data_IF_836100799509
#
_entry.id   IF_836100799509
#
_cell.length_a   1.000
_cell.length_b   1.000
_cell.length_c   1.000
_cell.angle_alpha   90.00
_cell.angle_beta   90.00
_cell.angle_gamma   90.00
#
_symmetry.space_group_name_H-M   'P 1'
#
loop_
_entity.id
_entity.type
_entity.pdbx_description
1 polymer ?
#
# COMPACT_ATOMS: atom_id res chain seq x y z
N UNK A 1 4.30 -28.17 30.42
CA UNK A 1 3.95 -27.38 29.83
C UNK A 1 4.59 -26.24 29.44
N UNK A 2 5.77 -26.01 29.65
CA UNK A 2 6.95 -25.29 29.83
C UNK A 2 7.38 -25.26 28.33
N UNK A 3 7.76 -26.57 27.71
CA UNK A 3 7.93 -27.32 26.03
C UNK A 3 6.97 -26.80 25.06
N UNK A 4 5.66 -26.40 25.67
CA UNK A 4 4.91 -26.30 24.51
C UNK A 4 4.84 -24.92 24.58
N UNK A 5 5.37 -23.93 25.02
CA UNK A 5 5.22 -22.38 25.64
C UNK A 5 6.77 -22.11 24.55
N UNK A 6 8.00 -22.78 24.64
CA UNK A 6 8.60 -22.51 23.54
C UNK A 6 8.80 -23.03 22.29
N UNK A 7 8.14 -24.07 22.06
CA UNK A 7 7.31 -24.64 20.48
C UNK A 7 6.96 -23.57 20.09
N UNK A 8 5.78 -22.56 20.61
CA UNK A 8 5.26 -21.24 20.23
C UNK A 8 5.78 -20.34 19.55
N UNK A 9 6.89 -20.15 20.60
CA UNK A 9 7.80 -19.34 20.31
C UNK A 9 8.43 -19.39 19.72
N UNK A 10 9.49 -20.11 19.36
CA UNK A 10 10.35 -20.57 18.62
C UNK A 10 9.09 -20.32 17.23
N UNK A 11 8.36 -21.06 16.85
CA UNK A 11 7.29 -21.09 15.43
C UNK A 11 7.03 -19.43 15.11
N UNK A 12 6.64 -18.71 16.71
CA UNK A 12 5.91 -16.98 15.78
C UNK A 12 7.63 -16.32 15.58
N UNK A 13 8.87 -16.93 16.11
CA UNK A 13 9.50 -15.74 15.44
C UNK A 13 10.35 -16.30 14.05
N UNK A 14 10.01 -17.07 14.09
CA UNK A 14 10.62 -18.56 12.85
C UNK A 14 9.65 -17.94 11.25
N UNK A 15 8.23 -17.84 11.58
CA UNK A 15 7.30 -17.40 10.90
C UNK A 15 7.35 -15.97 10.31
N UNK A 16 7.72 -15.23 11.58
CA UNK A 16 7.80 -13.56 11.16
C UNK A 16 8.96 -13.02 10.89
N UNK A 17 10.29 -14.45 11.06
CA UNK A 17 11.27 -14.10 10.07
C UNK A 17 11.64 -13.96 8.55
N UNK A 18 10.69 -15.38 8.39
CA UNK A 18 10.56 -15.91 7.20
C UNK A 18 9.79 -15.05 6.23
N UNK A 19 8.75 -14.46 6.82
CA UNK A 19 7.52 -12.99 6.05
C UNK A 19 8.13 -11.62 6.01
N UNK A 20 9.33 -11.30 7.07
CA UNK A 20 10.08 -10.22 7.03
C UNK A 20 10.98 -10.53 5.69
N UNK A 21 11.39 -11.70 5.35
CA UNK A 21 12.54 -11.70 4.26
C UNK A 21 11.92 -11.92 3.18
N UNK A 22 10.72 -12.43 2.83
CA UNK A 22 9.61 -12.42 1.78
C UNK A 22 9.36 -10.95 1.63
N UNK A 23 8.77 -10.09 2.74
CA UNK A 23 8.49 -8.65 2.36
C UNK A 23 9.48 -7.69 1.76
N UNK A 24 10.79 -8.35 1.98
CA UNK A 24 12.28 -7.35 1.45
C UNK A 24 12.12 -7.69 0.32
N UNK A 25 12.00 -9.07 0.05
CA UNK A 25 12.12 -9.18 -1.37
C UNK A 25 10.95 -8.92 -2.15
N UNK A 26 9.99 -8.47 -2.03
CA UNK A 26 8.92 -7.87 -2.68
C UNK A 26 9.05 -6.46 -2.16
N UNK A 27 9.53 -5.34 -1.70
CA UNK A 27 9.89 -4.37 -1.88
C UNK A 27 11.06 -3.72 -2.62
N UNK A 28 12.23 -5.27 -2.83
CA UNK A 28 12.68 -4.93 -4.24
C UNK A 28 12.10 -5.10 -5.47
N UNK A 29 10.79 -5.88 -5.81
CA UNK A 29 9.94 -6.16 -7.03
C UNK A 29 9.07 -4.80 -7.23
N UNK A 30 9.85 -3.59 -7.00
CA UNK A 30 9.20 -2.19 -7.63
C UNK A 30 8.41 -2.54 -8.93
N UNK A 31 7.34 -2.50 -8.70
CA UNK A 31 6.65 -1.80 -10.70
C UNK A 31 6.75 -0.52 -11.05
N UNK A 32 7.08 0.64 -10.06
CA UNK A 32 7.24 1.71 -10.79
C UNK A 32 8.06 1.98 -8.99
N UNK A 33 9.20 2.77 -9.67
CA UNK A 33 9.81 3.86 -8.56
C UNK A 33 9.92 4.82 -8.85
N UNK A 34 9.58 5.66 -7.88
CA UNK A 34 9.52 6.77 -8.04
C UNK A 34 10.89 7.71 -7.48
N UNK A 35 11.30 8.93 -7.72
CA UNK A 35 12.51 9.44 -7.05
C UNK A 35 11.92 10.22 -5.62
N UNK A 36 13.03 9.94 -4.86
CA UNK A 36 12.49 10.57 -3.35
C UNK A 36 12.26 9.59 -2.47
N UNK A 37 12.04 8.11 -3.06
CA UNK A 37 11.62 7.11 -2.16
C UNK A 37 10.44 6.33 -2.23
N UNK A 38 9.48 7.35 -3.36
CA UNK A 38 8.21 6.47 -3.46
C UNK A 38 7.90 5.40 -4.30
N UNK A 39 7.85 4.44 -3.98
CA UNK A 39 7.33 3.55 -5.02
C UNK A 39 5.83 2.24 -5.02
N UNK A 40 5.80 1.73 -5.64
CA UNK A 40 4.65 0.68 -5.87
C UNK A 40 5.22 -0.72 -6.16
N UNK A 41 4.65 -1.83 -5.45
CA UNK A 41 4.78 -3.00 -5.16
C UNK A 41 4.17 -4.05 -5.66
N UNK A 42 4.44 -5.08 -5.38
CA UNK A 42 4.25 -6.64 -5.32
C UNK A 42 3.66 -6.57 -3.89
N UNK A 43 2.49 -6.02 -3.47
CA UNK A 43 2.09 -5.51 -2.12
C UNK A 43 3.09 -6.13 -1.16
N UNK A 44 4.13 -5.63 -0.86
CA UNK A 44 5.47 -5.45 -0.08
C UNK A 44 4.88 -5.13 1.59
N UNK A 45 3.85 -4.92 1.36
CA UNK A 45 3.31 -4.55 2.92
C UNK A 45 2.56 -5.87 3.53
N UNK A 46 2.24 -6.73 2.85
CA UNK A 46 1.52 -8.06 2.78
C UNK A 46 2.00 -8.53 4.05
N UNK A 47 3.33 -9.21 3.85
CA UNK A 47 3.65 -10.11 5.02
C UNK A 47 3.96 -9.49 6.41
N UNK A 48 4.14 -7.91 6.57
CA UNK A 48 4.05 -7.41 7.44
C UNK A 48 2.71 -7.81 8.57
N UNK A 49 1.53 -7.01 7.39
CA UNK A 49 -0.23 -7.63 8.36
C UNK A 49 -0.13 -8.67 8.29
N UNK A 50 0.24 -9.81 7.69
CA UNK A 50 0.57 -11.13 7.69
C UNK A 50 0.59 -11.69 9.37
N UNK A 51 1.83 -11.10 9.66
CA UNK A 51 2.39 -11.38 11.02
C UNK A 51 1.66 -10.79 11.66
N UNK A 52 1.08 -9.32 12.34
CA UNK A 52 0.28 -8.47 12.82
C UNK A 52 -1.02 -9.34 12.79
N UNK A 53 -1.51 -10.05 12.21
CA UNK A 53 -2.71 -10.17 11.42
C UNK A 53 -2.86 -11.86 12.73
N UNK A 54 -2.00 -12.90 12.26
CA UNK A 54 -1.23 -14.05 12.81
C UNK A 54 -1.13 -14.16 14.36
N UNK A 55 -0.27 -13.37 14.84
CA UNK A 55 0.53 -12.94 16.14
C UNK A 55 0.32 -12.15 17.11
N UNK A 56 -1.07 -11.43 16.45
CA UNK A 56 -1.38 -10.12 17.00
C UNK A 56 -0.71 -8.74 16.79
N UNK A 57 -1.20 -7.82 17.31
CA UNK A 57 -1.18 -6.37 16.87
C UNK A 57 0.32 -6.06 17.27
N UNK A 58 0.54 -6.51 18.74
CA UNK A 58 1.80 -5.70 19.80
C UNK A 58 3.24 -6.37 18.86
N UNK A 59 2.70 -7.42 18.47
CA UNK A 59 3.86 -8.19 17.70
C UNK A 59 4.15 -7.67 16.12
N UNK A 60 3.19 -7.58 15.88
CA UNK A 60 3.19 -6.66 14.24
C UNK A 60 3.75 -5.51 14.25
N UNK A 61 3.48 -4.74 15.02
CA UNK A 61 4.12 -3.28 15.37
C UNK A 61 5.57 -3.18 15.50
N UNK A 62 5.73 -4.52 16.26
CA UNK A 62 7.63 -4.69 16.41
C UNK A 62 7.89 -5.15 15.82
N UNK A 63 7.81 -6.07 14.41
CA UNK A 63 8.22 -6.69 13.07
C UNK A 63 7.78 -5.46 12.13
N UNK A 64 6.92 -4.74 11.98
CA UNK A 64 7.04 -3.50 11.23
C UNK A 64 8.24 -2.13 11.72
N UNK A 65 8.63 -2.11 13.03
CA UNK A 65 9.78 -1.43 13.14
C UNK A 65 10.72 -2.30 12.56
N UNK A 66 11.02 -3.44 12.96
CA UNK A 66 12.53 -4.45 12.63
C UNK A 66 11.92 -4.04 11.02
N UNK A 67 10.89 -4.05 9.85
CA UNK A 67 11.16 -4.10 8.80
C UNK A 67 11.13 -2.83 8.51
N UNK A 68 11.02 -1.51 8.86
CA UNK A 68 11.41 -0.42 8.74
C UNK A 68 12.86 -0.22 8.36
N UNK A 69 13.44 -0.67 9.62
CA UNK A 69 15.18 -0.51 9.58
C UNK A 69 15.35 -1.53 8.51
N UNK A 70 15.06 -2.32 8.36
CA UNK A 70 15.80 -3.01 6.87
C UNK A 70 15.70 -2.30 5.84
N UNK A 71 14.36 -2.03 5.74
CA UNK A 71 14.24 -1.27 4.69
C UNK A 71 15.02 0.57 4.77
N UNK A 72 15.36 0.83 5.65
CA UNK A 72 16.05 2.18 5.79
C UNK A 72 17.42 1.76 5.32
N UNK A 73 18.24 0.29 5.47
CA UNK A 73 19.49 -0.08 5.72
C UNK A 73 19.63 -0.30 3.85
N UNK A 74 18.44 -0.49 3.19
CA UNK A 74 18.84 -0.67 1.56
C UNK A 74 18.38 0.69 1.38
N UNK A 75 17.76 1.27 1.64
CA UNK A 75 17.47 2.50 1.13
C UNK A 75 17.94 4.13 1.97
N UNK A 76 19.20 3.60 1.94
CA UNK A 76 20.18 4.84 2.82
C UNK A 76 20.83 5.95 1.88
N UNK A 77 20.34 5.66 0.39
CA UNK A 77 20.63 7.00 -0.53
C UNK A 77 19.67 7.92 -0.82
N UNK A 78 18.45 7.65 0.05
CA UNK A 78 17.56 8.82 0.47
C UNK A 78 18.56 9.87 1.70
N UNK A 79 19.16 9.31 2.24
CA UNK A 79 19.50 10.18 3.92
C UNK A 79 20.28 11.12 3.12
N UNK A 80 21.30 10.86 1.89
CA UNK A 80 22.19 11.67 1.40
C UNK A 80 21.50 13.22 0.73
N UNK A 81 20.07 12.84 0.93
CA UNK A 81 19.33 15.20 0.42
C UNK A 81 19.39 15.27 1.57
N UNK A 82 19.56 15.23 2.77
CA UNK A 82 19.24 15.81 4.12
C UNK A 82 21.07 16.13 4.78
N UNK A 83 21.51 17.23 4.63
CA UNK A 83 22.50 17.70 5.62
C UNK A 83 22.23 18.05 6.86
N UNK A 84 21.02 18.05 7.65
CA UNK A 84 21.07 18.29 8.84
C UNK A 84 20.32 17.17 9.86
N UNK A 85 20.85 17.21 11.25
CA UNK A 85 21.04 16.16 12.01
C UNK A 85 19.41 15.86 12.70
N UNK A 86 18.36 16.92 12.53
CA UNK A 86 17.10 16.96 12.49
C UNK A 86 16.30 16.29 11.43
N UNK A 87 16.62 16.83 10.10
CA UNK A 87 16.10 16.06 8.92
C UNK A 87 15.88 14.70 8.66
N UNK A 88 17.46 14.50 9.10
CA UNK A 88 17.89 12.94 9.30
C UNK A 88 17.14 12.45 10.15
N UNK A 89 16.87 12.45 11.39
CA UNK A 89 16.17 11.81 12.49
C UNK A 89 14.60 11.75 12.32
N UNK A 90 14.05 12.57 11.67
CA UNK A 90 12.44 13.38 11.24
C UNK A 90 12.28 12.06 10.16
N UNK A 91 13.37 11.96 9.06
CA UNK A 91 13.07 10.78 8.01
C UNK A 91 13.22 9.27 8.50
N UNK A 92 14.61 9.18 9.53
CA UNK A 92 14.14 7.58 9.55
C UNK A 92 13.07 7.58 10.48
N UNK A 93 12.36 8.71 11.43
CA UNK A 93 11.31 8.52 12.32
C UNK A 93 10.13 8.22 11.52
N UNK A 94 9.68 8.96 10.47
CA UNK A 94 8.16 9.46 9.56
C UNK A 94 8.34 8.40 8.61
N UNK A 95 9.53 8.31 7.83
CA UNK A 95 9.29 7.78 6.65
C UNK A 95 10.06 6.58 6.56
N UNK A 96 10.21 5.60 7.62
CA UNK A 96 10.91 4.19 8.29
C UNK A 96 10.15 3.52 9.47
N UNK A 97 10.89 4.38 10.39
CA UNK A 97 10.10 3.46 11.60
C UNK A 97 8.64 3.31 11.98
N UNK A 98 8.12 5.05 11.86
CA UNK A 98 6.94 4.80 12.25
C UNK A 98 6.18 4.09 11.35
N UNK A 99 6.15 4.99 9.96
CA UNK A 99 5.21 4.49 8.55
C UNK A 99 5.80 3.09 8.40
N UNK A 100 6.47 2.30 8.93
CA UNK A 100 6.24 0.82 8.53
C UNK A 100 6.09 -0.26 9.78
N UNK A 101 6.27 0.23 11.32
CA UNK A 101 5.34 -0.14 11.99
C UNK A 101 3.87 0.57 12.44
N UNK A 102 3.63 1.39 11.74
CA UNK A 102 1.40 1.14 11.63
C UNK A 102 0.81 0.08 10.71
N UNK A 103 1.96 -0.84 9.67
CA UNK A 103 1.73 -1.81 9.54
C UNK A 103 1.30 -3.12 10.39
N UNK A 104 1.77 -2.76 11.36
CA UNK A 104 1.19 -3.91 12.82
C UNK A 104 -0.17 -3.47 13.01
N UNK A 105 -0.62 -2.52 12.82
CA UNK A 105 -2.08 -2.14 13.18
C UNK A 105 -3.20 -2.96 12.71
N UNK A 106 -2.65 -3.22 11.47
CA UNK A 106 -3.82 -4.62 10.61
C UNK A 106 -4.26 -5.50 11.36
N UNK A 107 -3.39 -5.95 12.52
CA UNK A 107 -4.00 -7.01 13.39
C UNK A 107 -5.38 -6.11 13.96
N UNK A 108 -5.28 -5.33 14.33
CA UNK A 108 -6.59 -5.04 15.13
C UNK A 108 -8.24 -5.45 14.43
N UNK A 109 -8.38 -5.36 13.43
CA UNK A 109 -9.32 -6.04 12.94
C UNK A 109 -9.18 -7.39 12.63
N UNK A 110 -8.29 -8.26 13.29
CA UNK A 110 -8.34 -10.11 12.94
C UNK A 110 -9.43 -10.34 14.23
N UNK A 111 -10.45 -9.93 15.05
CA UNK A 111 -11.63 -10.28 15.68
C UNK A 111 -12.88 -9.71 15.57
N UNK A 112 -12.70 -8.94 14.27
CA UNK A 112 -14.36 -8.47 13.78
C UNK A 112 -15.22 -9.13 13.48
N UNK A 113 -16.54 -9.18 13.91
CA UNK A 113 -17.35 -10.14 13.76
C UNK A 113 -18.03 -10.06 12.30
N UNK A 114 -17.06 -10.39 11.43
CA UNK A 114 -17.19 -10.67 9.63
C UNK A 114 -15.90 -11.87 9.53
N UNK A 115 -16.02 -12.13 8.03
CA UNK A 115 -15.20 -13.17 7.25
C UNK A 115 -13.88 -12.54 7.41
N UNK A 116 -13.18 -13.65 7.34
CA UNK A 116 -11.73 -13.10 7.45
C UNK A 116 -11.00 -12.44 5.94
N UNK A 117 -11.56 -12.50 4.76
CA UNK A 117 -10.99 -11.89 3.79
C UNK A 117 -11.61 -10.10 3.99
N UNK A 118 -12.61 -10.09 4.49
CA UNK A 118 -13.43 -8.34 4.94
C UNK A 118 -12.08 -8.09 6.62
N UNK A 119 -11.98 -8.69 7.78
CA UNK A 119 -11.07 -7.92 8.25
C UNK A 119 -9.32 -7.73 7.51
N UNK A 120 -8.66 -8.77 6.94
CA UNK A 120 -8.00 -8.61 6.30
C UNK A 120 -7.83 -7.11 5.44
N UNK A 121 -8.78 -7.17 4.98
CA UNK A 121 -8.87 -5.98 3.81
C UNK A 121 -9.45 -4.16 4.50
N UNK A 122 -9.85 -4.27 5.68
CA UNK A 122 -10.33 -3.50 6.72
C UNK A 122 -8.94 -2.84 7.34
N UNK A 123 -7.64 -3.94 7.63
CA UNK A 123 -6.57 -4.09 7.82
C UNK A 123 -5.79 -3.23 6.72
N UNK A 124 -5.70 -3.92 5.85
CA UNK A 124 -5.19 -3.04 4.96
C UNK A 124 -4.98 -1.81 4.18
N UNK A 125 -6.64 -1.74 4.24
CA UNK A 125 -7.17 0.14 3.93
C UNK A 125 -6.43 1.24 5.07
N UNK A 126 -6.93 0.68 6.39
CA UNK A 126 -6.39 1.21 7.38
C UNK A 126 -5.12 1.44 7.34
N UNK A 127 -3.88 0.73 7.30
CA UNK A 127 -2.30 0.67 7.42
C UNK A 127 -2.21 1.21 6.49
N UNK A 128 -2.48 1.34 5.27
CA UNK A 128 -2.59 2.12 3.97
C UNK A 128 -2.82 3.90 3.91
N UNK A 129 -3.55 4.07 4.45
CA UNK A 129 -3.65 5.53 5.22
C UNK A 129 -3.13 5.70 6.36
N UNK A 130 -2.68 5.34 6.77
CA UNK A 130 -1.88 5.73 8.25
C UNK A 130 -0.91 5.86 7.79
N UNK A 131 0.02 4.91 7.19
CA UNK A 131 1.27 5.16 6.68
C UNK A 131 1.18 6.74 5.28
N UNK A 132 0.26 6.87 4.31
CA UNK A 132 0.19 7.55 4.03
C UNK A 132 0.08 8.74 4.51
N UNK A 133 -0.66 8.43 5.79
CA UNK A 133 -0.39 10.23 6.79
C UNK A 133 0.90 10.21 7.18
N UNK A 134 1.69 9.79 7.20
CA UNK A 134 3.17 9.61 7.85
C UNK A 134 4.15 10.07 6.69
N UNK A 135 3.66 9.40 5.73
CA UNK A 135 5.01 10.13 4.50
C UNK A 135 4.28 11.71 4.01
N UNK A 136 2.85 12.01 3.74
CA UNK A 136 2.61 13.26 4.23
C UNK A 136 2.87 14.39 5.00
N UNK A 137 3.00 14.11 6.19
CA UNK A 137 3.38 14.74 7.38
C UNK A 137 4.93 15.01 6.84
N UNK A 138 5.89 13.81 6.74
CA UNK A 138 7.01 14.01 6.83
C UNK A 138 7.62 14.64 5.25
N UNK A 139 6.65 15.17 3.90
CA UNK A 139 6.81 15.42 2.87
C UNK A 139 6.44 17.11 3.23
N UNK A 140 5.42 16.94 3.78
CA UNK A 140 5.05 18.56 4.03
C UNK A 140 6.02 19.49 5.20
N UNK A 141 6.72 18.96 5.85
CA UNK A 141 8.06 19.14 6.80
C UNK A 141 9.55 18.91 7.08
N UNK A 142 9.78 17.59 6.20
CA UNK A 142 10.92 17.35 6.21
C UNK A 142 11.65 17.76 4.54
N UNK A 143 10.83 17.19 4.16
CA UNK A 143 11.07 17.62 2.18
C UNK A 143 10.82 19.08 1.28
N UNK A 144 10.02 19.60 2.35
CA UNK A 144 9.80 21.25 2.19
C UNK A 144 11.34 22.30 2.17
N UNK A 145 11.28 22.33 0.75
CA UNK A 145 12.56 23.45 0.65
C UNK A 145 13.72 23.20 0.11
N UNK A 146 13.32 21.08 0.15
CA UNK A 146 14.40 20.52 -0.55
C UNK A 146 14.09 19.68 -2.47
N UNK A 147 13.20 18.80 -2.27
CA UNK A 147 12.00 18.99 -3.45
C UNK A 147 10.69 19.11 -3.34
N UNK A 148 10.42 19.96 -2.76
CA UNK A 148 9.01 20.30 -2.66
C UNK A 148 8.64 21.97 -2.20
N UNK A 149 8.62 22.84 -3.14
CA UNK A 149 8.41 24.22 -2.76
C UNK A 149 7.45 24.40 -1.61
N UNK A 150 8.48 25.50 -0.71
CA UNK A 150 7.66 25.64 0.13
C UNK A 150 6.53 26.13 0.51
N UNK A 151 6.01 26.91 -0.10
CA UNK A 151 4.88 27.87 -0.36
C UNK A 151 3.75 27.00 -0.33
N UNK A 152 3.96 26.08 -1.35
CA UNK A 152 2.63 25.18 -1.51
C UNK A 152 2.96 23.28 -1.03
N UNK A 153 3.82 23.36 0.29
CA UNK A 153 4.68 22.23 0.53
C UNK A 153 3.50 20.94 0.99
N UNK A 154 2.44 21.87 1.66
CA UNK A 154 1.01 20.52 2.28
C UNK A 154 0.68 19.79 0.86
N UNK A 155 0.27 20.93 0.26
CA UNK A 155 -0.44 20.42 -1.07
C UNK A 155 -0.07 19.31 -1.96
N UNK A 156 1.31 19.93 -2.52
CA UNK A 156 2.50 19.05 -3.06
C UNK A 156 2.58 17.56 -2.62
N UNK A 157 2.95 17.73 -1.34
CA UNK A 157 3.42 16.36 -0.54
C UNK A 157 2.45 15.48 -0.47
N UNK A 158 0.87 15.79 0.31
CA UNK A 158 -0.50 15.68 -0.33
C UNK A 158 -0.59 14.68 -1.90
N UNK A 159 -0.54 15.40 -2.91
CA UNK A 159 -0.37 14.75 -4.11
C UNK A 159 0.59 13.89 -4.79
N UNK A 160 1.88 13.97 -4.32
CA UNK A 160 2.79 13.15 -4.58
C UNK A 160 2.90 11.95 -4.03
N UNK A 161 2.47 12.24 -2.82
CA UNK A 161 2.27 10.55 -1.46
C UNK A 161 1.54 9.84 -2.10
N UNK A 162 -0.09 10.27 -2.98
CA UNK A 162 -1.52 9.64 -3.38
C UNK A 162 -0.61 8.94 -4.89
N UNK A 163 0.03 9.39 -5.33
CA UNK A 163 0.81 8.76 -6.23
C UNK A 163 1.11 7.44 -6.28
N UNK A 164 1.86 6.98 -5.25
CA UNK A 164 2.43 5.82 -5.03
C UNK A 164 1.70 4.94 -4.03
N UNK A 165 1.38 5.55 -2.85
CA UNK A 165 0.21 5.41 -2.22
C UNK A 165 -0.94 4.55 -1.85
N UNK A 166 -1.52 4.72 -3.50
CA UNK A 166 -3.32 4.76 -3.62
C UNK A 166 -2.94 3.59 -4.29
N UNK A 167 -2.00 3.23 -5.00
CA UNK A 167 -1.77 1.91 -6.65
C UNK A 167 -1.80 1.39 -5.22
N UNK A 168 -0.36 1.56 -4.63
CA UNK A 168 0.07 0.34 -2.88
C UNK A 168 -1.07 -0.33 -2.61
N UNK A 169 -1.71 1.15 -1.99
CA UNK A 169 -3.20 0.31 -1.40
C UNK A 169 -4.18 -0.58 -1.84
N UNK A 170 -4.43 -0.42 -3.08
CA UNK A 170 -4.87 -1.10 -3.87
C UNK A 170 -5.09 -2.29 -4.30
N UNK A 171 -3.32 -2.46 -4.51
CA UNK A 171 -2.64 -4.00 -4.32
C UNK A 171 -2.75 -4.68 -3.29
N UNK A 172 -2.31 -4.05 -2.24
CA UNK A 172 -2.07 -4.88 -0.85
C UNK A 172 -3.64 -5.02 -0.68
N UNK A 173 -4.97 -4.02 -0.59
CA UNK A 173 -6.32 -4.49 -0.52
C UNK A 173 -6.70 -5.57 -1.34
N UNK A 174 -6.90 -5.70 -2.68
CA UNK A 174 -6.69 -6.75 -3.56
C UNK A 174 -6.15 -8.39 -3.03
N UNK A 175 -5.24 -7.80 -3.26
CA UNK A 175 -4.39 -9.46 -2.83
C UNK A 175 -4.80 -9.78 -0.99
N UNK A 176 -4.67 -8.58 0.00
CA UNK A 176 -5.50 -8.89 1.28
C UNK A 176 -6.80 -10.09 1.32
N UNK A 177 -7.59 -9.08 0.33
CA UNK A 177 -8.67 -9.66 0.39
C UNK A 177 -8.92 -11.25 -0.47
N UNK A 178 -8.07 -11.25 -1.62
CA UNK A 178 -8.53 -12.73 -2.20
C UNK A 178 -7.35 -14.26 -1.11
N UNK A 179 -5.67 -13.37 -0.83
CA UNK A 179 -5.79 -14.19 -0.02
C UNK A 179 -6.23 -14.98 1.29
N UNK A 180 -7.15 -13.90 1.53
CA UNK A 180 -8.04 -14.05 2.86
C UNK A 180 -9.12 -15.11 2.76
N UNK A 181 -9.69 -15.19 1.62
CA UNK A 181 -10.89 -15.81 0.82
C UNK A 181 -10.11 -17.18 0.53
N UNK A 182 -9.19 -17.49 0.35
CA UNK A 182 -8.48 -18.98 -0.24
C UNK A 182 -7.57 -19.42 0.84
N UNK A 183 -7.23 -19.26 1.94
CA UNK A 183 -6.13 -19.33 2.87
C UNK A 183 -6.84 -19.20 4.29
N UNK A 184 -6.89 -19.83 5.04
CA UNK A 184 -6.62 -19.61 6.45
C UNK A 184 -5.93 -18.71 7.17
N UNK A 185 -6.04 -18.29 8.07
CA UNK A 185 -4.47 -17.83 8.91
C UNK A 185 -4.68 -17.51 10.44
N UNK A 186 -5.51 -18.66 10.87
CA UNK A 186 -5.82 -18.59 12.13
C UNK A 186 -4.70 -18.89 12.84
N UNK A 187 -4.56 -19.07 14.15
CA UNK A 187 -3.54 -19.85 15.49
C UNK A 187 -2.77 -20.86 14.70
N UNK A 188 -3.64 -21.47 14.23
CA UNK A 188 -2.30 -23.22 13.24
C UNK A 188 -1.90 -22.52 12.12
N UNK A 189 -1.71 -24.07 11.68
CA UNK A 189 -0.86 -24.26 10.31
C UNK A 189 -2.06 -23.26 9.41
N UNK A 190 -1.63 -22.71 8.42
CA UNK A 190 -2.05 -22.01 7.34
C UNK A 190 -3.06 -23.80 6.62
N UNK A 191 -3.81 -23.13 6.20
CA UNK A 191 -4.71 -24.73 5.61
C UNK A 191 -5.96 -23.62 4.66
N UNK A 192 -5.78 -24.22 3.60
CA UNK A 192 -7.10 -23.93 2.49
C UNK A 192 -8.41 -23.61 3.32
N UNK A 193 -9.34 -22.15 3.19
CA UNK A 193 -10.53 -21.77 3.80
C UNK A 193 -11.64 -23.20 2.84
N UNK A 194 -12.24 -23.80 3.89
CA UNK A 194 -13.46 -24.69 3.37
C UNK A 194 -13.73 -23.94 2.30
N UNK A 195 -14.46 -25.02 1.22
CA UNK A 195 -15.30 -24.69 -0.49
C UNK A 195 -16.24 -24.14 0.58
N UNK A 196 -16.50 -22.72 0.45
CA UNK A 196 -17.65 -22.36 0.92
C UNK A 196 -18.89 -22.44 -0.39
N UNK A 197 -20.12 -22.85 -0.42
CA UNK A 197 -20.87 -22.54 -1.63
C UNK A 197 -20.66 -21.23 -2.34
N UNK A 198 -20.09 -20.90 -3.35
CA UNK A 198 -19.31 -20.20 -3.74
C UNK A 198 -20.77 -19.00 -4.23
N UNK A 199 -20.67 -17.80 -4.10
CA UNK A 199 -21.67 -16.71 -4.69
C UNK A 199 -20.89 -16.77 -6.19
N UNK A 200 -21.89 -17.53 -7.20
CA UNK A 200 -21.26 -17.65 -8.69
C UNK A 200 -19.98 -17.31 -8.75
N UNK A 201 -19.35 -18.12 -9.45
CA UNK A 201 -17.75 -18.11 -9.89
C UNK A 201 -17.65 -16.96 -10.75
N UNK A 202 -18.85 -17.09 -11.77
CA UNK A 202 -18.52 -16.00 -12.62
C UNK A 202 -18.63 -14.32 -11.82
N UNK A 203 -18.88 -14.13 -10.99
CA UNK A 203 -19.31 -12.92 -9.84
C UNK A 203 -18.01 -12.68 -9.57
N UNK A 204 -17.22 -13.40 -8.94
CA UNK A 204 -15.55 -13.10 -8.29
C UNK A 204 -14.77 -13.03 -9.58
N UNK A 205 -14.78 -13.57 -10.75
CA UNK A 205 -13.88 -13.41 -11.54
C UNK A 205 -14.05 -12.17 -12.05
N UNK A 206 -15.61 -11.72 -12.03
CA UNK A 206 -15.77 -10.19 -12.26
C UNK A 206 -15.18 -9.30 -11.02
N UNK A 207 -15.21 -9.46 -9.68
CA UNK A 207 -14.61 -8.39 -9.29
C UNK A 207 -13.09 -8.62 -9.06
N UNK A 208 -12.57 -9.41 -9.58
CA UNK A 208 -10.80 -9.15 -10.07
C UNK A 208 -10.76 -8.64 -11.14
N UNK A 209 -11.49 -8.84 -11.88
CA UNK A 209 -11.54 -7.80 -13.27
C UNK A 209 -11.82 -6.33 -12.91
N UNK A 210 -12.82 -6.13 -12.50
CA UNK A 210 -12.93 -4.62 -11.66
C UNK A 210 -11.77 -4.28 -11.29
N UNK A 211 -11.30 -4.91 -10.01
CA UNK A 211 -9.63 -4.47 -9.01
C UNK A 211 -8.76 -4.42 -10.12
N UNK A 212 -8.35 -5.22 -11.06
CA UNK A 212 -7.61 -4.79 -12.24
C UNK A 212 -7.60 -4.02 -13.17
N UNK A 213 -8.99 -3.77 -13.53
CA UNK A 213 -9.15 -2.06 -14.46
C UNK A 213 -8.83 -0.89 -13.19
N UNK A 214 -9.23 -0.99 -12.05
CA UNK A 214 -9.03 0.40 -11.32
C UNK A 214 -8.01 0.41 -10.87
N UNK A 215 -7.11 -0.72 -10.79
CA UNK A 215 -6.12 -0.33 -10.81
C UNK A 215 -4.76 0.31 -11.86
N UNK A 216 -5.15 -0.50 -13.01
CA UNK A 216 -4.46 0.35 -14.13
C UNK A 216 -5.01 1.93 -14.18
N UNK A 217 -6.01 2.25 -14.10
CA UNK A 217 -6.10 3.40 -14.20
C UNK A 217 -5.36 4.19 -13.11
N UNK A 218 -5.76 3.96 -11.71
CA UNK A 218 -5.11 4.56 -10.84
C UNK A 218 -3.32 4.87 -11.18
N UNK A 219 -2.32 3.65 -11.79
CA UNK A 219 -1.32 3.40 -12.29
C UNK A 219 -1.07 4.47 -13.30
N UNK A 220 -2.40 4.90 -14.72
CA UNK A 220 -2.12 5.41 -15.61
C UNK A 220 -2.31 6.52 -14.65
N UNK A 221 -2.92 7.24 -14.05
CA UNK A 221 -3.42 8.50 -13.50
C UNK A 221 -1.64 8.63 -12.87
N UNK A 222 -1.62 8.11 -12.02
CA UNK A 222 0.20 8.69 -11.48
C UNK A 222 1.04 8.45 -12.19
N UNK A 223 1.10 7.94 -13.04
CA UNK A 223 2.20 7.96 -13.93
C UNK A 223 2.12 8.90 -14.92
N UNK A 224 1.26 9.37 -15.84
CA UNK A 224 0.25 10.79 -16.17
C UNK A 224 0.85 11.81 -15.41
N UNK A 225 0.23 12.14 -14.39
CA UNK A 225 1.05 13.23 -13.53
C UNK A 225 2.00 13.37 -13.36
N UNK A 226 2.53 12.09 -12.73
CA UNK A 226 4.56 12.66 -12.52
C UNK A 226 5.30 12.70 -13.27
N UNK A 227 4.75 12.15 -14.40
CA UNK A 227 6.09 12.90 -16.13
C UNK A 227 5.94 14.02 -16.56
N UNK A 228 4.74 15.23 -15.73
CA UNK A 228 4.87 16.14 -15.70
C UNK A 228 5.42 17.11 -14.53
N UNK A 229 5.63 16.13 -13.45
CA UNK A 229 6.09 16.71 -12.18
C UNK A 229 7.74 17.17 -11.82
N UNK A 230 8.25 16.04 -12.59
CA UNK A 230 9.91 16.07 -12.76
C UNK A 230 9.96 16.73 -14.05
N UNK A 231 11.25 17.76 -14.23
CA UNK A 231 11.36 18.85 -15.34
C UNK A 231 12.29 17.32 -16.29
N UNK A 232 12.02 16.92 -17.50
CA UNK A 232 13.09 16.36 -18.27
C UNK A 232 14.41 16.33 -18.37
N UNK A 233 15.16 17.61 -18.49
CA UNK A 233 16.23 17.97 -18.52
C UNK A 233 17.11 17.41 -17.38
N UNK A 234 16.66 18.48 -16.01
CA UNK A 234 17.01 18.30 -14.72
C UNK A 234 17.41 17.35 -13.89
N UNK A 235 15.64 16.86 -14.08
CA UNK A 235 15.13 15.87 -13.09
C UNK A 235 14.85 16.43 -11.93
N UNK A 236 14.75 17.73 -11.54
CA UNK A 236 14.03 19.07 -10.57
C UNK A 236 12.31 18.42 -10.55
N UNK A 237 11.98 18.31 -9.45
CA UNK A 237 10.65 18.75 -9.22
C UNK A 237 9.80 20.29 -9.35
N UNK A 238 8.65 20.35 -10.71
CA UNK A 238 8.30 21.78 -10.05
C UNK A 238 6.76 21.58 -10.88
N UNK A 239 5.66 22.41 -9.88
CA UNK A 239 4.44 22.17 -10.37
C UNK A 239 4.16 23.10 -11.40
N UNK A 240 5.54 24.13 -12.21
CA UNK A 240 5.13 24.94 -12.82
C UNK A 240 4.63 23.94 -14.58
N UNK A 241 5.81 22.92 -14.22
CA UNK A 241 5.02 21.68 -15.51
C UNK A 241 3.79 21.31 -15.41
N UNK A 242 2.89 21.35 -14.23
CA UNK A 242 1.13 20.90 -14.73
C UNK A 242 0.70 22.07 -15.06
N UNK A 243 0.03 21.68 -16.22
CA UNK A 243 -0.97 22.83 -16.76
C UNK A 243 -2.29 23.26 -15.54
N UNK A 244 -2.19 24.38 -15.85
CA UNK A 244 -3.94 24.58 -14.82
C UNK A 244 -4.73 23.53 -15.19
N UNK A 245 -5.36 22.94 -14.59
CA UNK A 245 -6.34 22.06 -14.50
C UNK A 245 -7.96 22.36 -15.29
N UNK A 246 -7.55 22.16 -16.58
CA UNK A 246 -8.96 22.50 -17.92
C UNK A 246 -9.06 21.53 -18.51
N UNK A 247 -9.79 20.65 -19.12
CA UNK A 247 -10.93 19.68 -19.93
C UNK A 247 -10.47 20.09 -21.46
N UNK A 248 -9.78 21.31 -21.68
CA UNK A 248 -9.55 22.04 -23.05
C UNK A 248 -8.19 21.31 -23.29
N UNK A 249 -7.53 20.93 -22.03
CA UNK A 249 -5.79 20.45 -22.13
C UNK A 249 -6.28 19.14 -22.40
N UNK A 250 -5.49 18.44 -23.20
CA UNK A 250 -5.27 17.40 -23.63
C UNK A 250 -4.50 16.45 -22.75
N UNK A 251 -4.07 17.16 -21.91
CA UNK A 251 -3.40 16.39 -20.55
C UNK A 251 -4.47 15.96 -19.65
N UNK A 252 -5.25 16.78 -18.97
CA UNK A 252 -6.08 16.93 -17.59
C UNK A 252 -7.25 15.94 -18.59
N UNK A 253 -7.76 15.92 -20.20
CA UNK A 253 -8.63 15.43 -21.15
C UNK A 253 -8.19 14.04 -20.86
N UNK A 254 -7.40 13.86 -20.98
CA UNK A 254 -7.14 12.33 -21.40
C UNK A 254 -6.92 11.16 -19.94
N UNK A 255 -5.80 12.28 -18.96
CA UNK A 255 -6.57 11.44 -17.62
C UNK A 255 -8.05 11.27 -17.25
N UNK A 256 -8.44 12.72 -17.13
CA UNK A 256 -9.88 12.25 -16.78
C UNK A 256 -10.86 11.10 -17.88
N UNK A 257 -10.89 11.54 -19.28
CA UNK A 257 -11.22 10.28 -20.04
C UNK A 257 -10.67 8.60 -19.56
N UNK A 258 -9.45 8.80 -19.32
CA UNK A 258 -8.91 7.44 -18.57
C UNK A 258 -9.98 6.58 -17.68
N UNK A 259 -9.78 7.84 -16.53
CA UNK A 259 -10.80 7.17 -15.40
C UNK A 259 -11.97 7.61 -15.65
N UNK A 260 -12.82 7.88 -16.34
CA UNK A 260 -14.02 8.08 -16.65
C UNK A 260 -14.51 6.67 -17.48
N UNK A 261 -13.63 6.35 -18.06
CA UNK A 261 -13.83 5.06 -19.19
C UNK A 261 -14.02 3.92 -18.09
N UNK A 262 -12.77 4.19 -17.66
CA UNK A 262 -12.53 2.56 -16.50
C UNK A 262 -13.55 2.81 -15.26
N UNK A 263 -14.22 4.01 -14.92
CA UNK A 263 -15.37 4.23 -13.74
C UNK A 263 -16.68 3.62 -14.56
N UNK A 264 -17.03 3.50 -15.39
CA UNK A 264 -18.18 3.50 -16.24
C UNK A 264 -17.96 2.02 -16.84
N UNK A 265 -16.48 1.24 -16.86
CA UNK A 265 -16.39 -0.21 -16.87
C UNK A 265 -16.47 -0.89 -15.72
N UNK A 266 -16.40 -0.14 -14.79
CA UNK A 266 -15.83 -0.58 -13.57
C UNK A 266 -17.73 -0.84 -12.39
N UNK A 267 -18.36 0.49 -12.56
CA UNK A 267 -19.66 0.12 -12.57
C UNK A 267 -20.77 -0.64 -13.45
N UNK A 268 -20.30 -0.83 -14.68
CA UNK A 268 -21.06 -1.67 -15.57
C UNK A 268 -20.90 -3.32 -15.03
N UNK A 269 -19.62 -3.55 -14.72
CA UNK A 269 -19.43 -5.13 -14.18
C UNK A 269 -19.61 -5.16 -12.82
N UNK A 270 -19.86 -4.08 -11.93
CA UNK A 270 -20.81 -3.50 -10.85
C UNK A 270 -22.18 -4.35 -10.27
N UNK A 271 -22.58 -3.83 -11.69
CA UNK A 271 -24.18 -3.82 -11.97
C UNK A 271 -24.24 -5.35 -12.34
N UNK A 272 -23.84 -5.68 -13.30
CA UNK A 272 -23.95 -7.06 -14.13
C UNK A 272 -23.33 -8.24 -12.45
N UNK A 273 -22.32 -7.71 -12.21
CA UNK A 273 -21.97 -8.50 -10.78
C UNK A 273 -23.54 -8.73 -10.01
N UNK A 274 -23.96 -7.53 -9.45
CA UNK A 274 -25.28 -7.22 -8.26
C UNK A 274 -26.27 -8.50 -9.07
N UNK A 275 -26.15 -8.38 -10.32
CA UNK A 275 -27.46 -9.16 -11.00
C UNK A 275 -27.27 -10.77 -10.62
N UNK A 276 -25.74 -11.40 -10.84
CA UNK A 276 -25.63 -12.41 -11.02
C UNK A 276 -25.64 -12.68 -9.46
N UNK A 277 -25.26 -12.10 -8.21
CA UNK A 277 -25.70 -12.55 -6.98
C UNK A 277 -26.68 -12.58 -6.51
N UNK A 278 -27.88 -11.62 -7.10
CA UNK A 278 -29.20 -11.64 -7.39
C UNK A 278 -30.28 -12.89 -7.77
N UNK A 279 -29.51 -13.67 -8.24
CA UNK A 279 -29.86 -14.93 -9.26
C UNK A 279 -29.72 -16.51 -8.26
N UNK A 280 -29.08 -16.24 -6.96
CA UNK A 280 -29.02 -17.09 -5.93
C UNK A 280 -30.27 -16.87 -4.78
#
# INVERSE_FOLDING_TARGET
MYFMKTKEKTRRLVESALLLAVATVLSELALVKLPYGGSVTVASMLPVLLIAYRHGTPWGLLCGVVYGIIQQLLGLSTLSYFTTWQSIVAIIVLDYVVAFAVIGLGGLFRHLRCRQPVQLLCGAFTVSVLRYVCHVISGATVWAGLSIPTEAALAYSFIYNATYMLPEAIVLCAVCYYLGSVLFFGAGDIRRMPAVATPDRAANVMAAIIGFLAMGACIFDTVMVFSRLQDAETGEFTLQNLPAFSLQSGFWLAIVIVSAAVAVACGVLLVYRSRLLKRQ
#
